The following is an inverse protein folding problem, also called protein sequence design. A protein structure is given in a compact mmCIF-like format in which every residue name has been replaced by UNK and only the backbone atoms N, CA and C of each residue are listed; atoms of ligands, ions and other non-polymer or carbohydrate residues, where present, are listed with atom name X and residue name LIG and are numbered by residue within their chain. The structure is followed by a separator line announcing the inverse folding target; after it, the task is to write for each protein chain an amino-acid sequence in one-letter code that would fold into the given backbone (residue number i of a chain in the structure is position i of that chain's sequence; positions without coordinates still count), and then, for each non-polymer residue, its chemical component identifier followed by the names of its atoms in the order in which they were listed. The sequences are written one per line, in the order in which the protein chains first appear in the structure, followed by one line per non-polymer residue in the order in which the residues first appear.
data_IF_580611913102
#
_entry.id   IF_580611913102
#
_cell.length_a   1.000
_cell.length_b   1.000
_cell.length_c   1.000
_cell.angle_alpha   90.00
_cell.angle_beta   90.00
_cell.angle_gamma   90.00
#
_symmetry.space_group_name_H-M   'P 1'
#
loop_
_entity.id
_entity.type
_entity.pdbx_description
1 polymer ?
#
# COMPACT_ATOMS: atom_id res chain seq x y z
N UNK A 1 127.25 -11.01 59.90
CA UNK A 1 126.10 -10.45 59.00
C UNK A 1 125.08 -11.28 58.89
N UNK A 2 123.68 -10.47 58.77
CA UNK A 2 122.44 -10.41 57.71
C UNK A 2 121.53 -11.59 58.96
N UNK A 3 120.36 -11.27 59.26
CA UNK A 3 119.92 -9.64 59.79
C UNK A 3 118.94 -9.88 60.99
N UNK A 4 119.31 -9.07 61.85
CA UNK A 4 118.40 -8.51 62.65
C UNK A 4 117.13 -7.67 62.02
N UNK A 5 115.73 -8.26 62.90
CA UNK A 5 114.37 -7.26 62.96
C UNK A 5 113.70 -6.57 61.36
N UNK A 6 112.42 -7.02 61.34
CA UNK A 6 111.39 -5.68 61.07
C UNK A 6 110.19 -6.57 61.44
N UNK A 7 109.59 -5.98 62.87
CA UNK A 7 108.53 -6.26 63.58
C UNK A 7 108.03 -4.83 63.10
N UNK A 8 106.90 -4.84 61.40
CA UNK A 8 105.74 -3.73 61.50
C UNK A 8 104.88 -4.35 60.19
N UNK A 9 103.63 -4.44 60.99
CA UNK A 9 102.18 -4.53 60.04
C UNK A 9 101.93 -5.91 60.09
N UNK A 10 101.34 -6.42 61.81
CA UNK A 10 99.81 -6.51 61.93
C UNK A 10 98.78 -5.43 61.41
N UNK A 11 97.50 -6.07 60.48
CA UNK A 11 96.38 -5.89 60.62
C UNK A 11 96.00 -4.44 59.64
N UNK A 12 94.86 -4.74 58.21
CA UNK A 12 93.88 -4.46 58.52
C UNK A 12 92.92 -5.79 57.70
N UNK A 13 92.37 -6.34 59.21
CA UNK A 13 91.04 -5.92 59.22
C UNK A 13 90.96 -4.92 58.99
N UNK A 14 89.55 -5.33 57.48
CA UNK A 14 88.27 -4.34 57.21
C UNK A 14 88.09 -4.89 56.20
N UNK A 15 87.44 -6.02 56.23
CA UNK A 15 85.89 -5.46 55.40
C UNK A 15 86.24 -4.55 54.08
N UNK A 16 86.54 -5.13 53.22
CA UNK A 16 86.13 -4.47 51.69
C UNK A 16 85.08 -5.43 51.63
N UNK A 17 83.88 -5.07 52.20
CA UNK A 17 82.98 -5.20 52.17
C UNK A 17 82.60 -4.45 50.37
N UNK A 18 83.16 -4.70 49.49
CA UNK A 18 82.01 -4.44 48.37
C UNK A 18 80.80 -4.39 48.54
N UNK A 19 79.91 -3.90 49.25
CA UNK A 19 78.85 -3.33 49.04
C UNK A 19 78.50 -3.55 47.86
N UNK A 20 78.29 -4.89 46.69
CA UNK A 20 77.53 -4.87 45.78
C UNK A 20 77.50 -3.14 44.91
N UNK A 21 77.64 -2.98 43.35
CA UNK A 21 77.00 -2.08 42.93
C UNK A 21 75.64 -1.66 43.02
N UNK A 22 74.94 -1.71 44.45
CA UNK A 22 73.60 -1.80 44.47
C UNK A 22 72.52 -0.56 43.96
N UNK A 23 73.44 0.32 43.33
CA UNK A 23 73.22 1.64 42.71
C UNK A 23 72.79 1.76 41.61
N UNK A 24 73.54 1.20 40.45
CA UNK A 24 73.47 1.31 39.27
C UNK A 24 72.26 0.34 38.15
N UNK A 25 73.04 -1.00 38.86
CA UNK A 25 72.07 -1.76 38.43
C UNK A 25 70.59 -2.45 38.83
N UNK A 26 69.76 -2.36 40.02
CA UNK A 26 69.18 -2.08 41.08
C UNK A 26 68.17 -0.87 40.67
N UNK A 27 69.28 0.69 39.98
CA UNK A 27 68.29 1.54 39.81
C UNK A 27 67.74 1.89 38.61
N UNK A 28 68.70 1.13 37.72
CA UNK A 28 68.64 0.49 36.48
C UNK A 28 67.48 -0.01 36.10
N UNK A 29 67.25 -1.23 36.63
CA UNK A 29 66.32 -1.89 36.50
C UNK A 29 64.34 -1.45 37.36
N UNK A 30 64.59 -0.55 38.42
CA UNK A 30 63.91 0.25 38.59
C UNK A 30 63.21 1.40 37.90
N UNK A 31 64.49 1.74 37.29
CA UNK A 31 64.20 2.81 36.08
C UNK A 31 63.59 2.62 34.90
N UNK A 32 63.64 1.58 34.28
CA UNK A 32 63.19 0.50 32.97
C UNK A 32 61.52 0.37 33.69
N UNK A 33 61.46 -0.61 35.37
CA UNK A 33 59.89 -1.06 35.36
C UNK A 33 59.02 0.46 35.66
N UNK A 34 59.69 1.33 36.06
CA UNK A 34 59.01 2.53 36.19
C UNK A 34 58.74 2.94 35.23
N UNK A 35 59.12 3.11 34.02
CA UNK A 35 58.90 3.34 32.91
C UNK A 35 57.67 2.39 31.97
N UNK A 36 58.32 1.14 32.20
CA UNK A 36 56.77 0.64 31.81
C UNK A 36 55.50 0.12 32.57
N UNK A 37 55.92 1.13 33.66
CA UNK A 37 54.53 1.29 34.46
C UNK A 37 54.08 2.37 34.00
N UNK A 38 54.63 3.50 33.53
CA UNK A 38 53.99 4.46 33.15
C UNK A 38 53.50 4.62 31.49
N UNK A 39 54.08 3.36 30.41
CA UNK A 39 53.81 3.01 29.39
C UNK A 39 52.11 2.08 29.58
N UNK A 40 52.02 1.47 30.76
CA UNK A 40 50.90 0.39 30.81
C UNK A 40 49.86 1.73 31.29
N UNK A 41 50.24 2.85 32.47
CA UNK A 41 49.60 4.04 32.56
C UNK A 41 49.05 4.70 31.43
N UNK A 42 49.58 4.66 30.34
CA UNK A 42 49.47 5.46 29.35
C UNK A 42 48.59 4.59 28.60
N UNK A 43 48.60 3.58 28.01
CA UNK A 43 47.43 2.58 27.75
C UNK A 43 46.56 1.99 28.27
N UNK A 44 46.48 2.25 29.47
CA UNK A 44 45.19 1.93 30.28
C UNK A 44 44.25 2.82 30.21
N UNK A 45 44.89 4.46 30.46
CA UNK A 45 44.22 6.25 30.19
C UNK A 45 43.51 5.61 28.59
N UNK A 46 44.34 5.46 27.75
CA UNK A 46 43.70 5.12 25.89
C UNK A 46 43.07 4.26 25.76
N UNK A 47 43.29 3.15 26.53
CA UNK A 47 42.12 1.99 26.54
C UNK A 47 40.58 2.69 27.51
N UNK A 48 40.51 3.22 28.10
CA UNK A 48 38.91 4.10 29.07
C UNK A 48 38.64 4.38 27.84
N UNK A 49 39.88 5.39 27.47
CA UNK A 49 39.38 6.62 26.75
C UNK A 49 38.42 5.81 25.55
N UNK A 50 38.89 5.27 25.04
CA UNK A 50 37.96 4.39 23.68
C UNK A 50 37.06 3.56 23.93
N UNK A 51 36.71 2.67 25.38
CA UNK A 51 35.92 2.56 25.91
C UNK A 51 34.80 3.26 26.13
N UNK A 52 34.34 4.77 26.41
CA UNK A 52 34.32 5.82 26.65
C UNK A 52 33.45 6.19 25.44
N UNK A 53 34.28 6.26 24.33
CA UNK A 53 33.79 6.73 23.39
C UNK A 53 33.02 5.85 22.82
N UNK A 54 33.29 4.65 22.37
CA UNK A 54 32.43 3.06 21.98
C UNK A 54 31.23 3.03 22.86
N UNK A 55 30.55 3.40 24.28
CA UNK A 55 30.05 3.54 25.23
C UNK A 55 29.24 4.70 24.23
N UNK A 56 29.44 5.61 24.61
CA UNK A 56 28.36 7.08 23.20
C UNK A 56 27.98 6.49 22.00
N UNK A 57 29.20 6.08 21.39
CA UNK A 57 28.60 5.57 19.83
C UNK A 57 27.94 4.29 20.30
N UNK A 58 27.46 3.30 21.06
CA UNK A 58 25.87 2.52 21.33
C UNK A 58 25.50 3.07 21.82
N UNK A 59 25.39 3.54 22.98
CA UNK A 59 24.27 4.83 23.22
C UNK A 59 22.91 5.61 22.20
N UNK A 60 24.05 5.66 21.50
CA UNK A 60 23.60 6.72 19.70
C UNK A 60 23.07 5.59 19.03
N UNK A 61 23.52 4.56 18.85
CA UNK A 61 22.51 3.01 18.01
C UNK A 61 21.81 2.82 18.72
N UNK A 62 21.28 2.91 20.23
CA UNK A 62 20.27 2.57 20.94
C UNK A 62 19.24 3.33 20.67
N UNK A 63 19.43 4.66 20.59
CA UNK A 63 18.28 5.95 20.51
C UNK A 63 17.90 5.79 18.62
N UNK A 64 18.88 5.40 17.88
CA UNK A 64 18.47 5.18 16.33
C UNK A 64 17.71 4.28 16.11
N UNK A 65 18.36 3.09 16.87
CA UNK A 65 17.24 1.92 16.58
C UNK A 65 15.53 2.00 17.25
N UNK A 66 15.84 2.42 18.46
CA UNK A 66 14.41 2.83 19.08
C UNK A 66 13.64 3.98 18.06
N UNK A 67 14.05 5.11 17.33
CA UNK A 67 13.31 5.46 16.50
C UNK A 67 13.00 4.96 15.29
N UNK A 68 13.97 4.21 14.82
CA UNK A 68 14.02 3.46 13.66
C UNK A 68 12.32 2.36 14.28
N UNK A 69 12.46 2.08 15.23
CA UNK A 69 11.30 0.94 15.19
C UNK A 69 10.05 1.81 15.69
N UNK A 70 10.00 3.09 16.25
CA UNK A 70 8.94 4.01 16.33
C UNK A 70 8.31 4.06 14.75
N UNK A 71 9.21 4.76 13.90
CA UNK A 71 9.19 4.97 12.67
C UNK A 71 8.48 4.10 12.12
N UNK A 72 8.70 2.63 11.92
CA UNK A 72 8.71 1.44 11.82
C UNK A 72 7.17 0.91 11.88
N UNK A 73 6.78 1.29 13.48
CA UNK A 73 5.49 1.07 13.86
C UNK A 73 4.62 2.28 13.06
N UNK A 74 4.91 3.60 12.98
CA UNK A 74 3.54 4.46 12.66
C UNK A 74 3.74 4.46 10.97
N UNK A 75 4.84 3.67 10.44
CA UNK A 75 4.40 3.25 8.96
C UNK A 75 3.11 2.03 8.49
N UNK A 76 3.68 1.15 9.58
CA UNK A 76 2.85 -0.13 10.00
C UNK A 76 0.90 0.41 10.26
N UNK A 77 0.99 1.49 11.00
CA UNK A 77 -0.18 1.77 11.00
C UNK A 77 -0.93 2.56 10.11
N UNK A 78 -0.24 3.61 9.37
CA UNK A 78 -0.75 4.03 8.49
C UNK A 78 -0.89 3.31 7.05
N UNK A 79 0.28 2.33 6.65
CA UNK A 79 -0.44 1.26 5.42
C UNK A 79 -1.42 0.49 6.30
N UNK A 80 -2.00 0.23 7.51
CA UNK A 80 -3.23 -0.41 8.12
C UNK A 80 -4.18 0.52 7.84
N UNK A 81 -4.39 1.75 7.75
CA UNK A 81 -5.34 2.99 7.25
C UNK A 81 -5.54 3.07 6.43
N UNK A 82 -4.56 3.83 5.44
CA UNK A 82 -4.57 3.47 4.05
C UNK A 82 -5.94 2.45 3.43
N UNK A 83 -5.24 0.90 4.15
CA UNK A 83 -5.83 -0.30 3.30
C UNK A 83 -7.24 -0.41 4.14
N UNK A 84 -7.08 -0.14 4.71
CA UNK A 84 -8.87 0.24 4.98
C UNK A 84 -9.67 1.49 4.75
N UNK A 85 -9.04 2.59 4.19
CA UNK A 85 -9.89 3.53 3.43
C UNK A 85 -10.08 2.38 2.31
N UNK A 86 -8.97 1.97 1.65
CA UNK A 86 -9.03 1.49 0.05
C UNK A 86 -10.63 0.40 0.27
N UNK A 87 -10.86 -0.04 0.99
CA UNK A 87 -11.92 -1.22 1.93
C UNK A 87 -13.21 -0.86 1.19
N UNK A 88 -13.33 0.26 1.45
CA UNK A 88 -14.15 1.57 1.33
C UNK A 88 -14.91 2.74 -0.20
N UNK A 89 -15.55 2.78 -1.15
CA UNK A 89 -15.51 3.62 -1.82
C UNK A 89 -15.64 5.01 -1.09
N UNK A 90 -14.57 5.90 -1.78
CA UNK A 90 -14.47 7.35 -1.48
C UNK A 90 -15.46 8.01 -1.71
N UNK A 91 -16.09 9.17 -0.77
CA UNK A 91 -17.09 10.06 -1.34
C UNK A 91 -17.43 10.58 -2.58
N UNK A 92 -16.23 11.04 -3.22
CA UNK A 92 -15.93 11.39 -4.64
C UNK A 92 -16.33 10.02 -5.62
N UNK A 93 -16.14 8.93 -5.33
CA UNK A 93 -16.84 7.65 -6.33
C UNK A 93 -18.04 7.80 -6.34
N UNK A 94 -18.65 8.17 -4.58
CA UNK A 94 -19.98 7.65 -4.60
C UNK A 94 -21.51 9.45 -5.07
N UNK A 95 -20.63 10.82 -5.13
CA UNK A 95 -21.08 11.65 -5.66
C UNK A 95 -20.53 11.42 -7.30
N UNK A 96 -20.02 10.72 -7.87
CA UNK A 96 -19.59 10.42 -9.15
C UNK A 96 -20.80 11.04 -10.17
N UNK A 97 -20.24 11.74 -11.40
CA UNK A 97 -21.31 11.75 -13.08
C UNK A 97 -21.63 10.62 -13.04
N UNK A 98 -20.75 9.48 -12.80
CA UNK A 98 -21.30 7.96 -13.40
C UNK A 98 -22.38 7.58 -12.46
N UNK A 99 -22.15 7.67 -11.31
CA UNK A 99 -23.68 7.06 -10.36
C UNK A 99 -24.55 7.97 -10.45
N UNK A 100 -24.94 9.15 -10.55
CA UNK A 100 -25.85 9.64 -10.90
C UNK A 100 -26.23 9.58 -12.72
N UNK A 101 -25.75 9.07 -13.93
CA UNK A 101 -25.77 8.65 -15.01
C UNK A 101 -26.86 7.03 -14.60
N UNK A 102 -26.11 6.35 -14.13
CA UNK A 102 -26.56 4.98 -13.83
C UNK A 102 -28.29 5.78 -12.90
N UNK A 103 -28.67 6.28 -12.52
CA UNK A 103 -29.65 6.72 -11.68
C UNK A 103 -30.82 7.00 -12.73
N UNK A 104 -30.37 7.92 -13.23
CA UNK A 104 -30.91 8.19 -14.60
C UNK A 104 -31.50 7.49 -15.62
N UNK A 105 -30.14 6.68 -16.10
CA UNK A 105 -30.21 5.78 -16.94
C UNK A 105 -31.41 4.59 -16.73
N UNK A 106 -31.46 4.23 -15.28
CA UNK A 106 -32.51 3.55 -14.94
C UNK A 106 -33.84 4.08 -15.18
N UNK A 107 -34.13 5.48 -14.57
CA UNK A 107 -35.10 6.11 -14.91
C UNK A 107 -35.39 5.86 -16.70
N UNK A 108 -35.15 6.28 -17.48
CA UNK A 108 -35.27 6.74 -18.80
C UNK A 108 -35.49 5.00 -19.36
N UNK A 109 -35.00 3.76 -18.93
CA UNK A 109 -35.63 2.62 -19.56
C UNK A 109 -36.36 2.83 -18.83
N UNK A 110 -36.90 2.53 -17.71
CA UNK A 110 -38.23 2.49 -17.03
C UNK A 110 -39.20 3.03 -17.48
N UNK A 111 -38.95 4.58 -18.16
CA UNK A 111 -40.03 5.19 -18.82
C UNK A 111 -40.04 4.50 -20.42
N UNK A 112 -38.92 3.95 -21.21
CA UNK A 112 -38.86 3.77 -22.48
C UNK A 112 -39.76 2.43 -22.50
N UNK A 113 -39.91 1.60 -21.57
CA UNK A 113 -40.35 0.74 -20.99
C UNK A 113 -42.19 0.70 -20.84
N UNK A 114 -42.53 1.50 -20.13
CA UNK A 114 -43.62 1.81 -19.91
C UNK A 114 -44.53 2.69 -21.62
N UNK A 115 -44.01 3.33 -22.02
CA UNK A 115 -43.81 3.77 -23.25
C UNK A 115 -43.94 2.58 -24.43
N UNK A 116 -43.24 1.64 -24.50
CA UNK A 116 -43.78 0.76 -25.32
C UNK A 116 -44.22 -0.30 -25.27
N UNK A 117 -44.90 -0.78 -24.05
CA UNK A 117 -46.11 -1.20 -22.92
C UNK A 117 -47.79 -0.75 -23.33
N UNK A 118 -47.55 0.57 -23.71
CA UNK A 118 -48.90 1.28 -24.22
C UNK A 118 -48.36 1.44 -25.64
N UNK A 119 -47.92 1.78 -26.31
CA UNK A 119 -47.29 1.57 -27.52
C UNK A 119 -47.70 0.57 -28.41
N UNK A 120 -47.67 -1.25 -27.35
CA UNK A 120 -48.24 -2.30 -28.09
C UNK A 120 -49.78 -2.60 -27.93
N UNK A 121 -49.94 -2.00 -26.91
CA UNK A 121 -51.30 -1.38 -26.93
C UNK A 121 -52.53 -1.27 -27.98
N UNK A 122 -51.64 -0.16 -28.22
CA UNK A 122 -52.44 0.75 -29.58
C UNK A 122 -52.10 0.13 -30.93
N UNK A 123 -51.33 -0.80 -31.21
CA UNK A 123 -50.77 -0.79 -32.22
C UNK A 123 -52.10 -2.14 -32.91
N UNK A 124 -53.07 -2.02 -33.98
CA UNK A 124 -53.90 -2.60 -34.13
C UNK A 124 -53.43 -3.73 -35.53
N UNK A 125 -52.13 -3.93 -35.95
CA UNK A 125 -51.81 -4.45 -37.34
C UNK A 125 -51.10 -5.09 -37.01
N UNK A 126 -50.46 -5.34 -35.74
CA UNK A 126 -49.71 -6.49 -35.07
C UNK A 126 -50.49 -7.62 -35.00
N UNK A 127 -49.84 -8.94 -35.28
CA UNK A 127 -50.23 -9.79 -34.91
C UNK A 127 -49.92 -10.36 -33.71
N UNK A 128 -50.21 -11.53 -32.57
CA UNK A 128 -50.31 -11.37 -31.38
C UNK A 128 -49.64 -11.92 -30.53
N UNK A 129 -48.72 -12.69 -31.77
CA UNK A 129 -47.17 -13.57 -30.96
C UNK A 129 -45.98 -12.65 -31.09
N UNK A 130 -46.56 -11.46 -32.17
CA UNK A 130 -45.15 -10.19 -32.37
C UNK A 130 -45.39 -9.54 -31.32
N UNK A 131 -46.34 -9.47 -30.64
CA UNK A 131 -46.84 -8.10 -29.49
C UNK A 131 -46.26 -8.82 -28.35
N UNK A 132 -46.35 -9.97 -28.40
CA UNK A 132 -45.38 -11.02 -26.97
C UNK A 132 -44.29 -11.16 -27.47
N UNK A 133 -43.75 -11.25 -28.60
CA UNK A 133 -42.45 -11.36 -28.49
C UNK A 133 -41.46 -9.75 -28.23
N UNK A 134 -42.05 -8.79 -28.48
CA UNK A 134 -41.84 -7.17 -27.99
C UNK A 134 -42.12 -7.36 -26.70
N UNK A 135 -43.23 -7.52 -25.91
CA UNK A 135 -42.91 -7.30 -24.38
C UNK A 135 -42.32 -8.52 -23.66
N UNK A 136 -41.98 -9.56 -24.48
CA UNK A 136 -40.71 -10.32 -23.56
C UNK A 136 -39.42 -9.91 -23.76
N UNK A 137 -39.21 -9.18 -25.08
CA UNK A 137 -37.98 -8.25 -25.09
C UNK A 137 -37.60 -7.01 -24.47
N UNK A 138 -38.55 -6.28 -24.41
CA UNK A 138 -38.94 -5.40 -23.00
C UNK A 138 -39.01 -5.57 -21.87
N UNK A 139 -39.11 -6.97 -21.16
CA UNK A 139 -39.15 -7.27 -20.12
C UNK A 139 -37.64 -7.84 -20.01
N UNK A 140 -36.97 -8.70 -20.70
CA UNK A 140 -35.68 -8.70 -20.76
C UNK A 140 -34.92 -7.73 -20.26
N UNK A 141 -35.23 -6.74 -20.93
CA UNK A 141 -34.43 -5.28 -21.07
C UNK A 141 -34.59 -4.72 -19.30
N UNK A 142 -35.34 -5.22 -18.99
CA UNK A 142 -35.67 -4.51 -17.51
C UNK A 142 -35.19 -5.20 -16.72
N UNK A 143 -35.03 -6.77 -16.68
CA UNK A 143 -34.60 -7.50 -15.83
C UNK A 143 -32.70 -7.59 -15.60
N UNK A 144 -32.43 -7.06 -17.23
CA UNK A 144 -31.11 -6.38 -17.75
C UNK A 144 -30.59 -5.40 -16.36
N UNK A 145 -31.31 -4.18 -16.94
CA UNK A 145 -31.31 -3.40 -16.14
C UNK A 145 -31.28 -3.48 -14.55
N UNK A 146 -32.38 -4.28 -14.15
CA UNK A 146 -31.71 -4.74 -12.72
C UNK A 146 -30.86 -5.12 -12.32
N UNK A 147 -30.33 -5.92 -12.97
CA UNK A 147 -29.27 -6.66 -12.33
C UNK A 147 -27.86 -6.01 -12.77
N UNK A 148 -27.95 -4.97 -13.63
CA UNK A 148 -27.11 -4.01 -13.95
C UNK A 148 -26.69 -3.03 -12.77
N UNK A 149 -28.10 -2.69 -12.33
CA UNK A 149 -28.02 -1.45 -11.02
C UNK A 149 -27.94 -2.34 -9.93
N UNK A 150 -27.66 -3.90 -9.58
CA UNK A 150 -27.49 -4.62 -8.44
C UNK A 150 -25.73 -4.60 -8.26
N UNK A 151 -25.63 -5.03 -9.92
CA UNK A 151 -24.29 -4.99 -10.10
C UNK A 151 -23.03 -3.87 -9.50
N UNK A 152 -23.72 -2.51 -9.94
CA UNK A 152 -23.44 -1.16 -9.23
C UNK A 152 -23.04 -1.46 -7.82
N UNK A 153 -24.18 -1.71 -7.49
CA UNK A 153 -24.63 -1.70 -5.37
C UNK A 153 -23.72 -2.50 -5.05
N UNK A 154 -23.16 -3.91 -6.00
CA UNK A 154 -22.34 -4.17 -4.98
C UNK A 154 -21.07 -4.12 -5.44
N UNK A 155 -20.29 -3.30 -6.43
CA UNK A 155 -19.05 -2.15 -6.71
C UNK A 155 -18.66 -1.69 -5.87
N UNK A 156 -19.92 -0.70 -5.19
CA UNK A 156 -19.79 0.48 -4.21
C UNK A 156 -19.78 -0.74 -2.78
N UNK A 157 -20.65 -1.27 -2.58
CA UNK A 157 -20.64 -1.47 -1.25
C UNK A 157 -19.26 -2.85 -0.66
N UNK A 158 -19.37 -3.44 -2.02
CA UNK A 158 -18.23 -4.69 -1.58
C UNK A 158 -17.19 -3.96 -1.33
N UNK A 159 -16.48 -4.66 -0.09
CA UNK A 159 -15.49 -4.33 0.89
C UNK A 159 -14.28 -5.04 -0.09
N UNK A 160 -13.73 -5.01 -1.05
CA UNK A 160 -12.77 -5.54 -1.71
C UNK A 160 -11.62 -4.21 -1.57
N UNK A 161 -9.94 -4.87 -1.09
CA UNK A 161 -8.91 -3.62 -1.45
C UNK A 161 -9.13 -3.66 -3.31
N UNK A 162 -9.48 -2.27 -3.71
CA UNK A 162 -9.98 -1.60 -4.67
C UNK A 162 -9.63 -0.39 -4.89
N UNK A 163 -8.72 -0.44 -5.99
CA UNK A 163 -8.54 1.64 -6.13
C UNK A 163 -10.16 2.21 -6.56
N UNK A 164 -10.00 3.05 -6.14
CA UNK A 164 -11.29 4.29 -6.69
C UNK A 164 -11.45 4.13 -8.04
N UNK A 165 -10.19 4.52 -8.70
CA UNK A 165 -10.02 4.38 -10.21
C UNK A 165 -10.94 3.73 -11.11
N UNK A 166 -10.52 2.26 -10.07
CA UNK A 166 -10.92 0.74 -10.62
C UNK A 166 -12.12 0.83 -10.49
N UNK A 167 -12.78 0.77 -9.33
CA UNK A 167 -14.45 1.38 -9.10
C UNK A 167 -15.18 2.23 -9.80
N UNK A 168 -14.29 3.50 -9.97
CA UNK A 168 -15.06 4.31 -11.22
C UNK A 168 -15.53 3.18 -12.59
N UNK A 169 -14.08 3.15 -12.94
CA UNK A 169 -14.29 2.00 -14.26
C UNK A 169 -15.06 1.08 -14.61
N UNK A 170 -15.47 0.24 -13.40
CA UNK A 170 -16.09 -0.55 -13.17
C UNK A 170 -17.96 -0.08 -13.41
N UNK A 171 -17.83 1.08 -12.53
CA UNK A 171 -19.14 1.42 -12.84
C UNK A 171 -19.41 2.33 -14.14
N UNK A 172 -18.26 3.03 -15.09
CA UNK A 172 -18.70 3.53 -15.99
C UNK A 172 -18.86 2.23 -17.00
N UNK A 173 -18.17 0.91 -17.22
CA UNK A 173 -18.64 0.10 -17.94
C UNK A 173 -19.94 -0.19 -18.05
N UNK A 174 -20.68 -0.41 -16.30
CA UNK A 174 -22.12 -0.73 -16.19
C UNK A 174 -22.61 0.31 -17.25
N UNK A 175 -22.44 1.36 -17.05
CA UNK A 175 -23.36 2.33 -17.78
C UNK A 175 -23.09 2.59 -19.35
N UNK A 176 -21.77 2.34 -19.72
CA UNK A 176 -22.42 1.72 -21.07
C UNK A 176 -23.22 0.63 -21.20
N UNK A 177 -23.31 -0.04 -20.58
CA UNK A 177 -24.39 -2.00 -20.94
C UNK A 177 -25.59 -1.18 -20.63
N UNK A 178 -26.02 -0.44 -19.82
CA UNK A 178 -27.34 0.49 -19.63
C UNK A 178 -27.61 1.08 -20.67
N UNK A 179 -26.57 2.16 -21.46
CA UNK A 179 -26.86 2.51 -22.66
C UNK A 179 -27.79 1.68 -23.67
N UNK A 180 -26.45 0.81 -23.57
CA UNK A 180 -26.84 -0.39 -24.70
C UNK A 180 -28.28 -1.03 -24.78
N UNK A 181 -28.49 -1.26 -23.47
CA UNK A 181 -29.98 -1.69 -23.18
C UNK A 181 -31.25 -0.66 -23.35
N UNK A 182 -30.64 0.90 -22.64
CA UNK A 182 -31.98 1.90 -24.04
C UNK A 182 -31.63 1.81 -24.58
N UNK A 183 -30.68 1.92 -25.56
CA UNK A 183 -30.29 2.18 -27.41
C UNK A 183 -31.14 1.05 -27.99
N UNK A 184 -31.48 -0.36 -27.35
CA UNK A 184 -31.88 -1.75 -28.02
C UNK A 184 -33.05 -1.86 -27.90
N UNK A 185 -33.97 -0.61 -26.77
CA UNK A 185 -35.36 -0.87 -26.51
C UNK A 185 -35.95 0.24 -27.92
N UNK A 186 -35.50 1.54 -27.29
CA UNK A 186 -35.89 2.07 -28.27
C UNK A 186 -35.98 2.04 -29.95
N UNK A 187 -34.55 1.14 -30.20
CA UNK A 187 -34.66 0.57 -31.55
C UNK A 187 -35.63 -0.29 -32.16
N UNK A 188 -36.14 -1.11 -31.21
CA UNK A 188 -37.20 -2.22 -30.94
C UNK A 188 -38.17 -1.62 -31.20
N UNK A 189 -38.76 -0.71 -30.02
CA UNK A 189 -39.91 -0.03 -30.00
C UNK A 189 -40.49 0.76 -31.61
N UNK A 190 -39.38 1.29 -32.17
CA UNK A 190 -38.87 2.08 -33.36
C UNK A 190 -39.48 1.02 -34.68
N UNK A 191 -38.74 -0.17 -34.38
CA UNK A 191 -38.89 -1.24 -35.41
C UNK A 191 -40.65 -1.92 -35.87
N UNK A 192 -40.87 -1.58 -34.44
CA UNK A 192 -42.67 -2.30 -34.31
C UNK A 192 -43.60 -0.71 -35.14
N UNK A 193 -43.16 0.04 -34.64
CA UNK A 193 -44.02 1.66 -35.50
C UNK A 193 -43.96 1.42 -36.65
N UNK A 194 -42.61 0.98 -37.25
CA UNK A 194 -42.46 0.80 -38.58
C UNK A 194 -43.58 -0.30 -39.26
N UNK A 195 -43.41 -1.33 -38.44
CA UNK A 195 -44.14 -2.66 -38.91
C UNK A 195 -45.64 -2.22 -39.02
N UNK A 196 -45.98 -1.93 -37.96
CA UNK A 196 -47.53 -1.44 -38.18
C UNK A 196 -48.30 -0.43 -39.01
N UNK A 197 -47.57 0.65 -39.14
CA UNK A 197 -47.37 1.46 -40.22
C UNK A 197 -47.16 0.50 -41.94
N UNK A 198 -46.62 -0.04 -41.89
CA UNK A 198 -46.28 -0.65 -43.48
C UNK A 198 -47.15 -1.31 -43.92
N UNK A 199 -48.25 -2.59 -42.26
CA UNK A 199 -49.17 -3.25 -42.97
C UNK A 199 -50.51 -2.26 -43.19
N UNK A 200 -50.71 -1.22 -42.02
CA UNK A 200 -51.61 -0.27 -42.34
C UNK A 200 -51.67 -0.31 -43.70
N UNK A 201 -50.88 0.48 -44.35
CA UNK A 201 -50.41 0.97 -45.74
C UNK A 201 -50.90 0.09 -46.54
N UNK A 202 -50.48 -1.44 -46.13
CA UNK A 202 -50.95 -2.39 -47.30
C UNK A 202 -52.12 -2.69 -47.30
N UNK A 203 -52.95 -2.93 -46.54
CA UNK A 203 -54.32 -2.98 -46.31
C UNK A 203 -55.40 -2.07 -46.88
N UNK A 204 -55.28 -0.57 -46.89
CA UNK A 204 -55.55 0.35 -47.31
C UNK A 204 -55.53 0.46 -48.95
N UNK A 205 -54.05 -0.44 -49.57
CA UNK A 205 -54.09 -0.32 -51.38
C UNK A 205 -54.64 -1.46 -51.50
N UNK A 206 -54.71 -2.76 -50.59
CA UNK A 206 -55.69 -3.91 -50.93
C UNK A 206 -57.25 -3.21 -51.45
N UNK A 207 -57.93 -2.26 -50.27
CA UNK A 207 -58.97 -1.89 -49.91
C UNK A 207 -59.38 -1.19 -51.52
N UNK A 208 -58.37 0.00 -51.48
CA UNK A 208 -58.94 0.58 -52.91
C UNK A 208 -58.27 0.01 -54.24
N UNK A 209 -57.98 -1.16 -54.24
CA UNK A 209 -58.13 -2.38 -55.58
C UNK A 209 -59.12 -3.02 -55.74
N UNK A 210 -60.17 -3.02 -54.64
CA UNK A 210 -61.14 -3.69 -54.52
C UNK A 210 -62.48 -2.73 -55.05
#
# INVERSE_FOLDING_TARGET
MKKLIYLFNLVPLVALGQIPVTDAATNGSLGIANNQLAQIHIQLRSLGNRLAATNRKLDRLIDLMEKNNDQTTRSREILKEELDAMKTAPDYVLESTELSNIAELKDKILEAYRTSQETIGNLKNLETEESKKFLAIATDALLRTKDLFQQSRTILNTRSLMHPEERLKKINDITVKLNGVLDGLIAHNKRMKQLDASREIRRTLIDLNR
#
